data_IF_307958174378
#
_entry.id   IF_307958174378
#
_cell.length_a   1.000
_cell.length_b   1.000
_cell.length_c   1.000
_cell.angle_alpha   90.00
_cell.angle_beta   90.00
_cell.angle_gamma   90.00
#
_symmetry.space_group_name_H-M   'P 1'
#
loop_
_entity.id
_entity.type
_entity.pdbx_description
1 polymer ?
#
# COMPACT_ATOMS: atom_id res chain seq x y z
N UNK A 1 11.53 -13.68 -24.70
CA UNK A 1 10.23 -13.06 -24.84
C UNK A 1 10.23 -13.31 -23.32
N UNK A 2 10.40 -11.80 -22.53
CA UNK A 2 10.32 -12.05 -20.97
C UNK A 2 8.91 -11.58 -20.83
N UNK A 3 7.59 -12.52 -20.26
CA UNK A 3 6.77 -12.06 -19.83
C UNK A 3 6.79 -11.15 -18.78
N UNK A 4 6.38 -9.59 -18.75
CA UNK A 4 6.10 -8.55 -18.33
C UNK A 4 5.55 -9.39 -17.36
N UNK A 5 5.95 -9.58 -16.27
CA UNK A 5 4.83 -10.36 -14.82
C UNK A 5 4.47 -8.92 -14.09
N UNK A 6 3.13 -8.34 -14.22
CA UNK A 6 2.99 -7.25 -13.30
C UNK A 6 3.24 -7.81 -11.83
N UNK A 7 4.59 -6.98 -11.58
CA UNK A 7 4.13 -7.08 -9.81
C UNK A 7 3.69 -7.34 -9.19
N UNK A 8 2.85 -7.99 -8.03
CA UNK A 8 1.75 -7.64 -7.54
C UNK A 8 1.90 -5.76 -6.89
N UNK A 9 0.69 -5.11 -6.41
CA UNK A 9 1.10 -4.26 -6.37
C UNK A 9 1.71 -3.70 -5.34
N UNK A 10 2.02 -4.75 -4.24
CA UNK A 10 3.46 -4.59 -2.55
C UNK A 10 4.60 -4.59 -3.05
N UNK A 11 4.74 -5.91 -4.26
CA UNK A 11 6.17 -5.95 -4.47
C UNK A 11 6.54 -4.39 -5.62
N UNK A 12 5.85 -3.80 -6.17
CA UNK A 12 6.12 -2.24 -7.09
C UNK A 12 6.45 -1.48 -6.37
N UNK A 13 5.46 -0.92 -5.02
CA UNK A 13 5.83 -0.35 -3.94
C UNK A 13 7.11 -0.45 -3.45
N UNK A 14 7.73 -1.76 -3.00
CA UNK A 14 9.17 -1.73 -2.50
C UNK A 14 10.22 -1.53 -3.52
N UNK A 15 9.72 -1.86 -4.55
CA UNK A 15 10.96 -1.57 -5.99
C UNK A 15 10.98 -0.19 -6.68
N UNK A 16 9.90 0.63 -5.76
CA UNK A 16 9.81 1.45 -6.78
C UNK A 16 10.52 2.60 -5.12
N UNK A 17 10.24 2.23 -4.09
CA UNK A 17 11.03 2.54 -2.90
C UNK A 17 12.38 2.66 -3.08
N UNK A 18 12.90 1.69 -3.16
CA UNK A 18 14.11 1.41 -3.38
C UNK A 18 15.21 1.98 -4.49
N UNK A 19 14.34 2.34 -5.38
CA UNK A 19 14.90 3.13 -6.51
C UNK A 19 15.07 4.41 -6.32
N UNK A 20 13.87 5.10 -5.15
CA UNK A 20 13.83 6.29 -5.03
C UNK A 20 15.10 6.93 -3.87
N UNK A 21 15.14 5.56 -2.97
CA UNK A 21 16.01 5.69 -2.42
C UNK A 21 17.71 5.70 -2.82
N UNK A 22 17.88 5.30 -3.83
CA UNK A 22 19.18 4.62 -4.58
C UNK A 22 19.69 5.84 -5.65
N UNK A 23 18.27 6.63 -5.72
CA UNK A 23 18.48 7.12 -6.88
C UNK A 23 18.42 8.66 -6.28
N UNK A 24 17.90 9.04 -5.10
CA UNK A 24 17.53 9.97 -4.75
C UNK A 24 15.75 10.77 -4.93
N UNK A 25 15.48 11.25 -4.51
CA UNK A 25 14.19 12.01 -4.97
C UNK A 25 14.36 13.24 -6.07
N UNK A 26 15.51 13.63 -6.36
CA UNK A 26 15.54 14.78 -7.13
C UNK A 26 17.40 14.38 -7.79
N UNK A 27 17.46 14.11 -9.44
CA UNK A 27 18.46 14.28 -9.44
C UNK A 27 19.25 15.47 -10.66
N UNK A 28 20.57 16.04 -10.16
CA UNK A 28 21.01 16.96 -11.35
C UNK A 28 21.38 16.23 -12.92
N UNK A 29 21.10 17.06 -13.90
CA UNK A 29 21.51 17.05 -15.06
C UNK A 29 21.91 18.34 -15.86
N UNK A 30 23.07 18.49 -16.35
CA UNK A 30 23.86 19.55 -16.63
C UNK A 30 22.70 20.27 -18.20
N UNK A 31 21.96 20.80 -18.31
CA UNK A 31 21.36 21.76 -19.42
C UNK A 31 22.82 21.61 -20.56
N UNK A 32 22.37 21.37 -22.25
CA UNK A 32 22.69 21.63 -23.44
C UNK A 32 24.27 23.02 -23.40
N UNK A 33 23.63 23.97 -22.59
CA UNK A 33 24.14 25.26 -22.49
C UNK A 33 25.18 25.53 -21.08
N UNK A 34 25.14 24.13 -20.43
CA UNK A 34 26.62 24.05 -19.04
C UNK A 34 25.54 24.60 -17.85
N UNK A 35 24.12 24.72 -18.07
CA UNK A 35 23.60 25.03 -16.25
C UNK A 35 23.29 23.58 -15.95
N UNK A 36 23.59 23.91 -14.36
CA UNK A 36 22.62 22.75 -13.28
C UNK A 36 21.54 22.64 -13.52
N UNK A 37 20.55 21.87 -13.92
CA UNK A 37 19.19 21.63 -13.85
C UNK A 37 18.70 20.70 -12.84
N UNK A 38 18.11 21.06 -11.79
CA UNK A 38 17.51 20.39 -11.18
C UNK A 38 16.08 19.26 -11.58
N UNK A 39 16.26 18.13 -11.87
CA UNK A 39 15.07 17.10 -12.28
C UNK A 39 14.30 16.70 -10.96
N UNK A 40 13.13 15.90 -11.34
CA UNK A 40 12.16 15.21 -10.20
C UNK A 40 12.59 13.70 -10.52
N UNK A 41 12.80 12.97 -10.11
CA UNK A 41 12.95 11.70 -10.27
C UNK A 41 11.19 10.94 -10.56
N UNK A 42 11.42 10.40 -11.86
CA UNK A 42 10.20 9.63 -12.23
C UNK A 42 9.65 8.77 -11.31
N UNK A 43 10.17 8.05 -10.19
CA UNK A 43 9.94 6.84 -9.57
C UNK A 43 9.29 7.92 -8.07
N UNK A 44 9.88 8.55 -7.94
CA UNK A 44 8.91 9.32 -7.02
C UNK A 44 7.14 10.06 -7.41
N UNK A 45 7.24 10.02 -8.61
CA UNK A 45 5.10 10.44 -8.87
C UNK A 45 4.78 8.94 -9.25
N UNK A 46 5.66 7.82 -9.70
CA UNK A 46 5.31 6.56 -10.14
C UNK A 46 4.82 5.97 -8.30
N UNK A 47 5.48 6.04 -7.19
CA UNK A 47 5.36 5.76 -5.78
C UNK A 47 3.93 6.11 -5.56
N UNK A 48 3.76 7.26 -5.96
CA UNK A 48 2.69 8.04 -5.30
C UNK A 48 1.36 7.73 -6.08
N UNK A 49 1.33 7.30 -7.41
CA UNK A 49 0.02 6.66 -7.88
C UNK A 49 -0.36 5.45 -7.65
N UNK A 50 1.04 4.76 -7.42
CA UNK A 50 0.87 2.94 -6.34
C UNK A 50 0.32 2.88 -5.57
N UNK A 51 0.86 3.83 -4.62
CA UNK A 51 0.22 4.31 -3.33
C UNK A 51 -1.24 4.69 -3.10
N UNK A 52 -1.45 5.24 -4.05
CA UNK A 52 -3.05 5.98 -4.37
C UNK A 52 -3.93 4.87 -4.72
N UNK A 53 -3.51 3.91 -5.62
CA UNK A 53 -3.83 2.47 -6.22
C UNK A 53 -4.28 1.67 -4.93
N UNK A 54 -3.30 1.92 -3.97
CA UNK A 54 -3.23 0.77 -3.02
C UNK A 54 -4.60 1.09 -2.02
N UNK A 55 -4.37 2.41 -1.72
CA UNK A 55 -5.19 3.04 -0.42
C UNK A 55 -6.94 2.53 -1.06
N UNK A 56 -6.94 2.72 -2.57
CA UNK A 56 -8.57 2.52 -3.01
C UNK A 56 -8.79 0.95 -2.94
N UNK A 57 -8.16 0.33 -3.45
CA UNK A 57 -8.26 -1.30 -2.97
C UNK A 57 -8.57 -1.44 -1.27
N UNK A 58 -8.14 -1.27 -0.44
CA UNK A 58 -8.04 -1.56 0.78
C UNK A 58 -9.24 -0.74 1.17
N UNK A 59 -9.98 0.41 0.54
CA UNK A 59 -11.43 1.06 0.78
C UNK A 59 -12.28 -0.03 0.20
N UNK A 60 -11.81 -0.81 -0.74
CA UNK A 60 -13.23 -1.55 -1.52
C UNK A 60 -13.22 -2.49 -0.78
N UNK A 61 -11.93 -3.23 -0.01
CA UNK A 61 -12.31 -4.74 0.76
C UNK A 61 -12.86 -4.44 2.22
N UNK A 62 -13.93 -2.82 2.19
CA UNK A 62 -14.17 -2.49 3.57
C UNK A 62 -13.44 -2.11 4.57
N UNK A 63 -11.77 -2.30 4.62
CA UNK A 63 -10.99 -1.44 5.78
C UNK A 63 -10.65 0.02 5.41
N UNK A 64 -12.03 0.18 6.07
CA UNK A 64 -12.44 1.72 6.31
C UNK A 64 -13.18 1.59 7.77
N UNK A 65 -12.51 2.78 8.62
CA UNK A 65 -13.20 2.92 9.94
C UNK A 65 -14.36 2.43 9.90
N UNK A 66 -15.31 2.90 9.58
CA UNK A 66 -16.57 3.14 9.22
C UNK A 66 -16.70 1.39 9.21
N UNK A 67 -16.44 0.69 8.39
CA UNK A 67 -16.61 -0.73 8.58
C UNK A 67 -16.72 -1.92 9.61
N UNK A 68 -15.62 -0.71 10.10
CA UNK A 68 -15.35 -1.79 11.62
C UNK A 68 -16.14 -1.55 12.80
N UNK A 69 -16.54 -0.61 12.88
CA UNK A 69 -18.33 -0.07 13.58
C UNK A 69 -19.28 -0.93 13.24
N UNK A 70 -19.70 -1.69 12.28
CA UNK A 70 -20.29 -2.31 11.47
C UNK A 70 -20.28 -4.05 12.23
N UNK A 71 -19.09 -4.10 12.61
CA UNK A 71 -19.30 -5.49 13.70
C UNK A 71 -19.43 -5.13 15.27
N UNK A 72 -21.16 -5.00 15.22
CA UNK A 72 -21.07 -4.85 16.42
C UNK A 72 -20.93 -6.76 16.76
N UNK A 73 -19.86 -6.91 18.00
CA UNK A 73 -20.29 -7.82 18.66
C UNK A 73 -21.73 -7.80 18.81
N UNK A 74 -22.52 -9.03 18.74
CA UNK A 74 -23.79 -9.05 19.75
C UNK A 74 -23.43 -9.94 20.93
N UNK A 75 -23.22 -9.20 21.85
CA UNK A 75 -23.56 -9.67 23.48
C UNK A 75 -24.56 -10.56 23.00
N UNK A 76 -24.44 -11.71 22.74
CA UNK A 76 -25.07 -12.96 22.47
C UNK A 76 -25.75 -13.10 24.15
N UNK A 77 -26.96 -12.72 24.37
CA UNK A 77 -27.88 -13.00 25.18
C UNK A 77 -26.81 -14.31 25.68
N UNK A 78 -26.35 -14.28 27.01
CA UNK A 78 -26.58 -15.39 27.55
C UNK A 78 -26.23 -16.62 26.85
N UNK A 79 -25.52 -16.97 25.71
CA UNK A 79 -25.38 -18.28 25.70
C UNK A 79 -24.17 -19.31 26.88
N UNK A 80 -25.34 -19.97 27.25
CA UNK A 80 -24.51 -21.14 28.21
C UNK A 80 -23.69 -21.75 27.58
N UNK A 81 -22.47 -21.66 28.61
CA UNK A 81 -21.22 -22.00 28.46
C UNK A 81 -21.39 -23.42 27.99
N UNK A 82 -21.35 -23.68 26.41
CA UNK A 82 -21.05 -24.97 25.59
C UNK A 82 -20.20 -26.00 26.16
N UNK A 83 -19.38 -25.36 27.33
CA UNK A 83 -17.90 -25.92 27.20
C UNK A 83 -18.25 -26.39 28.59
N UNK A 84 -18.85 -26.43 29.50
CA UNK A 84 -19.52 -26.69 30.84
C UNK A 84 -20.07 -28.08 30.75
N UNK A 85 -20.91 -28.04 29.85
CA UNK A 85 -21.29 -29.58 29.37
C UNK A 85 -20.16 -30.60 29.33
N UNK A 86 -19.45 -30.40 28.74
CA UNK A 86 -18.30 -31.39 28.67
C UNK A 86 -17.04 -32.09 29.87
N UNK A 87 -17.25 -31.23 30.40
CA UNK A 87 -16.49 -31.46 31.92
C UNK A 87 -17.20 -31.10 33.20
N UNK A 88 -18.30 -31.74 32.98
CA UNK A 88 -18.97 -31.65 34.32
C UNK A 88 -19.13 -32.95 34.94
#
# INVERSE_FOLDING_TARGET
>A
MSGFIRPLHYAEILALRDLVETQGRTYETTSTQGELVLKANPAVAMLADVDRRFKSYLVEFGLTPAARSKVQVKDDEQKEDQFAEFFG
#
